data_IF_247604620523
#
_entry.id   IF_247604620523
#
_cell.length_a   1.000
_cell.length_b   1.000
_cell.length_c   1.000
_cell.angle_alpha   90.00
_cell.angle_beta   90.00
_cell.angle_gamma   90.00
#
_symmetry.space_group_name_H-M   'P 1'
#
loop_
_entity.id
_entity.type
_entity.pdbx_description
1 polymer ?
#
# COMPACT_ATOMS: atom_id res chain seq x y z
N UNK A 1 -12.29 17.42 -10.23
CA UNK A 1 -10.98 17.49 -9.83
C UNK A 1 -10.21 16.19 -9.49
N UNK A 2 -9.17 15.68 -10.49
CA UNK A 2 -9.13 14.39 -9.77
C UNK A 2 -8.67 14.30 -8.47
N UNK A 3 -8.68 13.06 -7.66
CA UNK A 3 -8.08 13.02 -6.63
C UNK A 3 -6.79 12.72 -6.34
N UNK A 4 -6.45 13.22 -5.24
CA UNK A 4 -5.13 13.53 -4.91
C UNK A 4 -4.80 11.67 -4.24
N UNK A 5 -3.56 11.34 -5.03
CA UNK A 5 -3.24 9.88 -4.71
C UNK A 5 -2.07 10.04 -4.69
N UNK A 6 -1.43 10.52 -3.59
CA UNK A 6 -0.40 10.67 -3.25
C UNK A 6 -0.13 10.43 -1.43
N UNK A 7 0.84 9.39 -0.87
CA UNK A 7 1.22 9.18 0.13
C UNK A 7 1.41 10.50 1.00
N UNK A 8 0.84 10.72 1.93
CA UNK A 8 1.18 11.69 3.18
C UNK A 8 2.33 10.97 4.38
N UNK A 9 1.71 10.23 4.67
CA UNK A 9 2.30 9.63 6.27
C UNK A 9 1.56 8.15 6.59
N UNK A 10 2.24 7.29 6.32
CA UNK A 10 2.08 6.11 6.04
C UNK A 10 3.23 5.31 6.68
N UNK A 11 3.76 4.76 7.94
CA UNK A 11 4.25 3.11 8.62
C UNK A 11 3.99 2.07 8.39
N UNK A 12 4.69 1.25 7.86
CA UNK A 12 4.47 -0.32 7.95
C UNK A 12 5.55 -1.01 7.11
N UNK A 13 5.10 -2.65 6.96
CA UNK A 13 6.41 -3.71 6.59
C UNK A 13 5.60 -4.26 5.51
N UNK A 14 6.19 -4.07 4.65
CA UNK A 14 5.46 -4.91 3.08
C UNK A 14 6.19 -5.87 3.39
N UNK A 15 5.37 -7.05 2.98
CA UNK A 15 5.13 -8.35 3.29
C UNK A 15 4.96 -9.39 1.63
N UNK A 16 5.75 -9.99 1.55
CA UNK A 16 5.24 -11.15 0.34
C UNK A 16 5.40 -12.64 0.85
N UNK A 17 4.21 -13.52 0.88
CA UNK A 17 3.11 -13.26 1.54
C UNK A 17 3.46 -13.21 3.18
N UNK A 18 4.24 -14.59 3.45
CA UNK A 18 5.06 -14.43 4.87
C UNK A 18 6.30 -13.57 5.07
N UNK A 19 7.33 -13.35 3.66
CA UNK A 19 8.55 -12.85 4.20
C UNK A 19 7.89 -11.61 3.96
N UNK A 20 9.01 -10.57 5.13
CA UNK A 20 8.88 -9.04 5.41
C UNK A 20 10.09 -8.88 4.27
N UNK A 21 9.64 -7.48 3.24
CA UNK A 21 10.80 -7.30 2.72
C UNK A 21 11.57 -5.80 3.00
N UNK A 22 9.90 -5.21 3.51
CA UNK A 22 10.64 -3.70 3.50
C UNK A 22 9.79 -2.96 4.51
N UNK A 23 10.60 -2.60 5.58
CA UNK A 23 10.58 -1.72 6.37
C UNK A 23 10.23 -0.15 6.40
N UNK A 24 9.14 0.56 5.81
CA UNK A 24 9.41 1.99 5.54
C UNK A 24 8.84 3.07 6.52
N UNK A 25 8.70 4.06 5.98
CA UNK A 25 7.69 4.96 6.46
C UNK A 25 7.55 6.23 5.81
N UNK A 26 6.78 6.46 5.77
CA UNK A 26 6.64 8.22 4.66
C UNK A 26 6.26 9.37 5.84
N UNK A 27 6.85 10.51 5.83
CA UNK A 27 6.14 11.68 6.58
C UNK A 27 6.16 12.68 5.92
N UNK A 28 5.12 13.30 5.57
CA UNK A 28 4.76 14.38 4.80
C UNK A 28 5.04 14.62 3.46
N UNK A 29 5.06 13.34 2.78
CA UNK A 29 5.31 13.11 1.46
C UNK A 29 6.66 12.58 1.49
N UNK A 30 7.51 12.23 2.48
CA UNK A 30 8.77 11.90 1.77
C UNK A 30 9.15 10.62 2.52
N UNK A 31 9.93 9.88 1.77
CA UNK A 31 10.69 8.29 2.56
C UNK A 31 11.21 9.11 3.32
N UNK A 32 11.18 8.28 4.42
CA UNK A 32 12.17 9.01 5.89
C UNK A 32 12.97 7.90 6.41
N UNK A 33 12.09 6.50 6.08
CA UNK A 33 13.39 4.85 6.17
C UNK A 33 12.43 4.11 5.20
N UNK A 34 13.70 3.31 4.95
CA UNK A 34 13.57 2.53 4.04
C UNK A 34 14.79 1.06 4.35
N UNK A 35 14.06 0.21 5.04
CA UNK A 35 15.10 -0.83 5.48
C UNK A 35 14.79 -2.07 4.61
N UNK A 36 15.57 -2.48 3.44
CA UNK A 36 15.53 -3.42 3.25
C UNK A 36 15.40 -4.96 4.17
N UNK A 37 14.97 -5.92 4.15
CA UNK A 37 14.98 -6.97 4.93
C UNK A 37 15.01 -8.39 4.28
N UNK A 38 14.73 -8.49 2.96
CA UNK A 38 14.86 -9.45 2.42
C UNK A 38 16.04 -9.44 1.28
N UNK A 39 16.85 -9.10 1.38
CA UNK A 39 18.49 -8.51 0.47
C UNK A 39 17.71 -8.27 -0.66
N UNK A 40 16.68 -7.29 -1.44
CA UNK A 40 16.16 -7.51 -2.66
C UNK A 40 15.43 -8.28 -3.38
N UNK A 41 14.94 -9.22 -2.94
CA UNK A 41 14.78 -10.53 -2.75
C UNK A 41 13.10 -10.28 -2.73
N UNK A 42 12.45 -10.75 -3.81
CA UNK A 42 10.57 -11.01 -4.07
C UNK A 42 10.73 -9.34 -4.18
N UNK A 43 10.70 -8.30 -4.29
CA UNK A 43 10.14 -7.19 -4.37
C UNK A 43 9.21 -7.07 -5.66
N UNK A 44 8.43 -6.00 -5.11
CA UNK A 44 7.58 -5.91 -6.41
C UNK A 44 8.60 -4.98 -7.70
N UNK A 45 8.42 -4.87 -9.45
CA UNK A 45 8.34 -4.51 -9.86
C UNK A 45 8.80 -3.20 -9.78
N UNK A 46 7.87 -2.27 -9.58
CA UNK A 46 8.13 -0.47 -9.15
C UNK A 46 9.40 -0.43 -8.29
N UNK A 47 9.59 -1.09 -7.59
CA UNK A 47 10.87 -1.36 -6.15
C UNK A 47 12.19 -1.58 -6.91
N UNK A 48 11.44 -2.87 -7.23
CA UNK A 48 12.93 -4.13 -7.67
C UNK A 48 13.70 -3.30 -9.08
N UNK A 49 13.08 -2.85 -10.09
CA UNK A 49 13.67 -2.15 -11.16
C UNK A 49 14.09 -0.90 -11.17
N UNK A 50 13.28 -0.09 -10.19
CA UNK A 50 14.02 1.48 -10.48
C UNK A 50 14.48 1.55 -9.07
N UNK A 51 13.88 0.40 -8.10
CA UNK A 51 14.50 1.21 -6.28
C UNK A 51 14.01 1.68 -5.64
N UNK A 52 14.24 1.57 -4.71
CA UNK A 52 13.26 2.06 -3.19
C UNK A 52 12.95 4.14 -3.09
N UNK A 53 12.33 4.50 -3.53
CA UNK A 53 12.13 5.63 -3.58
C UNK A 53 10.84 6.31 -3.66
N UNK A 54 10.00 7.38 -2.77
CA UNK A 54 9.12 7.55 -2.05
C UNK A 54 7.80 7.48 -3.66
N UNK A 55 8.40 8.11 -4.82
CA UNK A 55 7.91 7.86 -6.42
C UNK A 55 7.52 6.47 -6.76
N UNK A 56 8.33 5.66 -6.65
CA UNK A 56 8.17 4.34 -6.72
C UNK A 56 7.25 3.39 -5.87
N UNK A 57 7.50 3.70 -4.62
CA UNK A 57 6.48 3.26 -3.15
C UNK A 57 5.30 3.56 -3.61
N UNK A 58 5.36 4.89 -3.83
CA UNK A 58 3.65 5.81 -4.32
C UNK A 58 3.09 5.30 -5.44
N UNK A 59 3.58 4.95 -6.82
CA UNK A 59 3.31 4.42 -7.54
C UNK A 59 2.86 2.85 -8.00
N UNK A 60 3.98 1.87 -6.52
CA UNK A 60 3.32 0.54 -6.12
C UNK A 60 1.53 0.79 -6.02
N UNK A 61 1.33 1.61 -5.00
CA UNK A 61 0.25 1.57 -4.00
C UNK A 61 -0.68 1.92 -4.76
N UNK A 62 -0.14 2.93 -6.20
CA UNK A 62 -1.26 4.03 -6.99
C UNK A 62 -2.16 2.93 -7.70
N UNK A 63 -0.75 1.52 -8.26
CA UNK A 63 -1.28 0.85 -9.31
C UNK A 63 -2.82 -0.10 -8.50
N UNK A 64 -2.09 -0.46 -6.91
CA UNK A 64 -3.11 -1.39 -6.41
C UNK A 64 -4.58 -1.15 -5.73
N UNK A 65 -4.64 0.01 -5.97
CA UNK A 65 -5.68 0.79 -5.54
C UNK A 65 -6.61 1.77 -7.08
N UNK A 66 -8.23 1.02 -6.71
CA UNK A 66 -9.65 1.61 -7.56
C UNK A 66 -9.17 2.47 -8.44
N UNK A 67 -9.59 2.76 -9.68
CA UNK A 67 -9.52 4.11 -10.30
C UNK A 67 -10.63 4.68 -10.48
N UNK A 68 -10.59 6.22 -10.28
CA UNK A 68 -11.69 6.92 -10.48
C UNK A 68 -13.27 6.23 -11.25
N UNK A 69 -12.95 5.64 -12.66
CA UNK A 69 -13.72 5.64 -13.73
C UNK A 69 -14.25 4.38 -13.24
N UNK A 70 -13.19 3.44 -12.54
CA UNK A 70 -14.21 2.04 -12.53
C UNK A 70 -15.39 2.38 -11.78
N UNK A 71 -16.09 1.33 -12.54
CA UNK A 71 -17.72 0.47 -12.14
C UNK A 71 -17.70 0.45 -10.63
N UNK A 72 -18.66 0.99 -9.90
CA UNK A 72 -18.69 0.79 -8.89
C UNK A 72 -18.14 1.53 -7.77
N UNK A 73 -17.08 2.29 -8.13
CA UNK A 73 -15.78 3.07 -7.59
C UNK A 73 -16.50 3.49 -6.45
N UNK A 74 -17.69 4.75 -6.31
CA UNK A 74 -18.20 5.20 -5.46
C UNK A 74 -18.59 4.60 -4.39
N UNK A 75 -18.93 3.18 -4.66
CA UNK A 75 -20.05 2.18 -4.23
C UNK A 75 -18.93 1.61 -3.06
N UNK A 76 -17.34 1.41 -3.56
CA UNK A 76 -16.67 0.66 -2.84
C UNK A 76 -16.13 1.95 -1.94
N UNK A 77 -15.96 3.14 -2.37
CA UNK A 77 -15.50 3.97 -0.89
C UNK A 77 -16.59 3.90 0.51
N UNK A 78 -17.80 3.90 0.19
CA UNK A 78 -18.87 3.90 0.99
C UNK A 78 -19.00 2.64 1.60
N UNK A 79 -18.43 1.40 1.03
CA UNK A 79 -18.23 0.51 2.20
C UNK A 79 -17.14 0.42 2.86
N UNK A 80 -16.41 0.95 2.61
CA UNK A 80 -15.41 1.37 3.72
C UNK A 80 -15.11 2.66 4.73
N UNK A 81 -16.08 3.09 4.11
CA UNK A 81 -16.47 4.35 5.45
C UNK A 81 -16.19 5.55 4.66
N UNK A 82 -15.37 5.83 3.36
CA UNK A 82 -14.82 6.84 3.18
C UNK A 82 -15.43 7.70 2.70
N UNK A 83 -16.11 9.20 3.39
CA UNK A 83 -16.81 10.40 2.55
C UNK A 83 -15.95 11.11 1.48
N UNK A 84 -15.14 11.32 2.27
CA UNK A 84 -13.83 12.48 1.30
C UNK A 84 -12.65 10.91 0.83
N UNK A 85 -12.38 10.94 -0.05
CA UNK A 85 -11.01 10.35 -0.76
C UNK A 85 -10.03 10.80 0.19
N UNK A 86 -9.17 9.42 0.40
CA UNK A 86 -7.52 9.89 1.32
C UNK A 86 -6.98 8.85 1.06
N UNK A 87 -6.07 9.06 0.39
CA UNK A 87 -5.11 7.63 -0.39
C UNK A 87 -4.47 7.06 1.02
N UNK A 88 -4.14 7.35 2.11
CA UNK A 88 -3.56 6.64 3.06
C UNK A 88 -4.41 5.86 3.86
N UNK A 89 -5.27 6.56 3.85
CA UNK A 89 -6.33 5.52 4.71
C UNK A 89 -6.82 4.76 3.78
N UNK A 90 -7.07 4.91 2.17
CA UNK A 90 -7.37 3.58 1.43
C UNK A 90 -6.47 2.26 1.52
N UNK A 91 -5.20 3.01 1.16
CA UNK A 91 -4.02 1.88 1.00
C UNK A 91 -4.43 1.06 2.66
N UNK A 92 -4.51 1.72 4.40
CA UNK A 92 -4.51 1.13 5.52
C UNK A 92 -5.81 0.07 5.02
N UNK A 93 -6.88 0.76 4.93
CA UNK A 93 -8.05 -0.23 4.71
C UNK A 93 -8.10 -1.60 4.01
N UNK A 94 -6.98 -1.72 2.63
CA UNK A 94 -7.01 -2.97 1.78
C UNK A 94 -5.92 -3.79 1.92
N UNK A 95 -4.91 -3.04 3.04
CA UNK A 95 -3.55 -3.63 3.84
C UNK A 95 -2.80 -3.37 2.65
N UNK A 96 -2.56 -1.95 1.63
CA UNK A 96 -2.12 -2.61 0.30
C UNK A 96 -1.94 -3.68 -0.60
N UNK A 97 -3.18 -4.77 -0.37
CA UNK A 97 -3.61 -5.90 -1.16
C UNK A 97 -4.43 -5.61 -2.15
N UNK A 98 -4.28 -6.11 -3.73
CA UNK A 98 -5.20 -5.82 -4.10
C UNK A 98 -6.24 -6.80 -4.85
N UNK A 99 -6.18 -8.09 -3.93
CA UNK A 99 -6.44 -9.25 -3.93
C UNK A 99 -6.21 -9.92 -5.30
N UNK A 100 -5.52 -9.81 -5.95
CA UNK A 100 -4.69 -9.97 -7.18
C UNK A 100 -3.12 -10.80 -6.94
N UNK A 101 -2.18 -10.16 -5.88
CA UNK A 101 -1.35 -10.88 -5.97
C UNK A 101 -1.03 -11.02 -4.35
N UNK A 102 0.23 -11.33 -3.82
CA UNK A 102 0.39 -11.81 -2.36
C UNK A 102 1.50 -10.49 -1.70
N UNK A 103 1.44 -9.29 -2.23
CA UNK A 103 1.88 -8.82 -1.40
C UNK A 103 1.06 -7.63 -0.82
N UNK A 104 1.24 -7.14 0.61
CA UNK A 104 0.12 -7.00 1.99
C UNK A 104 1.45 -5.69 2.28
N UNK A 105 0.89 -5.15 3.56
CA UNK A 105 1.24 -3.93 3.83
C UNK A 105 0.59 -3.96 5.30
N UNK A 106 1.83 -4.64 6.61
CA UNK A 106 1.01 -5.03 7.88
C UNK A 106 1.83 -3.66 8.24
N UNK A 107 0.52 -2.74 8.94
CA UNK A 107 0.47 -1.43 10.12
C UNK A 107 0.46 -1.82 11.55
N UNK A 108 1.35 -1.50 12.43
CA UNK A 108 1.54 -1.61 13.70
C UNK A 108 0.18 -2.07 14.33
N UNK A 109 -0.36 -0.90 13.99
CA UNK A 109 -1.95 -1.01 15.12
C UNK A 109 -3.00 -1.11 14.12
N UNK A 110 -3.04 -1.23 13.37
CA UNK A 110 -4.31 -1.30 12.11
C UNK A 110 -4.51 -2.67 11.27
N UNK A 111 -5.63 -2.81 11.16
CA UNK A 111 -5.69 -4.21 9.64
C UNK A 111 -5.38 -5.34 10.31
N UNK A 112 -5.14 -6.23 9.21
CA UNK A 112 -4.50 -7.67 9.06
C UNK A 112 -3.01 -7.87 9.18
N UNK A 113 -2.90 -8.75 10.21
CA UNK A 113 -1.43 -9.27 11.12
C UNK A 113 -0.59 -10.29 10.48
N UNK A 114 -1.61 -10.81 9.79
CA UNK A 114 -0.79 -12.02 8.91
C UNK A 114 -1.70 -11.77 7.27
N UNK A 115 -0.80 -12.86 6.31
CA UNK A 115 -1.56 -12.93 5.27
C UNK A 115 -2.98 -13.77 4.98
N UNK A 116 -3.13 -15.06 5.85
CA UNK A 116 -4.33 -15.42 6.82
C UNK A 116 -5.67 -14.13 6.81
N UNK A 117 -5.34 -13.68 7.42
CA UNK A 117 -5.71 -12.26 7.59
C UNK A 117 -6.81 -11.42 6.24
N UNK A 118 -6.04 -11.63 5.28
CA UNK A 118 -6.53 -11.14 4.11
C UNK A 118 -7.56 -11.95 3.15
N UNK A 119 -6.47 -13.13 2.90
CA UNK A 119 -7.30 -14.31 2.39
C UNK A 119 -7.66 -14.91 3.30
N UNK A 120 -8.06 -14.74 4.40
CA UNK A 120 -9.21 -15.51 5.00
C UNK A 120 -10.66 -14.90 4.98
#
# INVERSE_FOLDING_TARGET
MAEVRLINNLKGILYYPDTPLLDFEVRDRRLVKAVDLNEGRLFPPELALYGITYGNLNEFFERRTMKEGCMFYREHLRNIGMERFDFDAYIRHNNGNNNLDNYWVRFEDFGAKCFADICG
#
